data_IF_910883979669
#
_entry.id   IF_910883979669
#
_cell.length_a   1.000
_cell.length_b   1.000
_cell.length_c   1.000
_cell.angle_alpha   90.00
_cell.angle_beta   90.00
_cell.angle_gamma   90.00
#
_symmetry.space_group_name_H-M   'P 1'
#
loop_
_entity.id
_entity.type
_entity.pdbx_description
1 polymer ?
#
# COMPACT_ATOMS: atom_id res chain seq x y z
N UNK A 1 -61.31 -7.17 -62.46
CA UNK A 1 -60.77 -8.77 -62.64
C UNK A 1 -59.85 -9.23 -61.47
N UNK A 2 -59.62 -10.18 -60.83
CA UNK A 2 -58.96 -10.89 -60.09
C UNK A 2 -57.79 -10.68 -59.37
N UNK A 3 -57.15 -11.47 -58.31
CA UNK A 3 -57.35 -12.59 -57.38
C UNK A 3 -56.92 -11.69 -55.84
N UNK A 4 -57.56 -12.41 -55.40
CA UNK A 4 -57.31 -13.49 -53.82
C UNK A 4 -55.57 -13.87 -53.46
N UNK A 5 -55.40 -12.96 -51.99
CA UNK A 5 -54.80 -14.13 -51.27
C UNK A 5 -55.23 -13.25 -49.66
N UNK A 6 -55.68 -14.42 -48.63
CA UNK A 6 -55.47 -14.55 -47.44
C UNK A 6 -54.14 -14.89 -46.99
N UNK A 7 -53.21 -14.33 -45.74
CA UNK A 7 -52.86 -14.86 -44.84
C UNK A 7 -52.72 -14.34 -43.39
N UNK A 8 -53.26 -15.38 -42.73
CA UNK A 8 -52.34 -15.92 -41.75
C UNK A 8 -51.82 -14.50 -40.69
N UNK A 9 -52.69 -14.68 -39.34
CA UNK A 9 -52.77 -13.89 -37.96
C UNK A 9 -51.41 -14.98 -37.46
N UNK A 10 -50.33 -15.05 -37.14
CA UNK A 10 -49.72 -15.41 -36.29
C UNK A 10 -49.63 -14.25 -35.02
N UNK A 11 -49.54 -14.24 -33.73
CA UNK A 11 -48.89 -13.96 -32.66
C UNK A 11 -48.17 -14.94 -32.40
N UNK A 12 -46.76 -13.40 -32.11
CA UNK A 12 -45.64 -14.13 -31.38
C UNK A 12 -45.36 -13.06 -30.47
N UNK A 13 -45.77 -13.40 -28.82
CA UNK A 13 -45.46 -13.11 -28.00
C UNK A 13 -44.57 -13.47 -27.34
N UNK A 14 -42.88 -13.13 -27.30
CA UNK A 14 -41.91 -13.09 -26.64
C UNK A 14 -41.80 -12.83 -24.85
N UNK A 15 -41.80 -13.46 -24.27
CA UNK A 15 -41.66 -13.25 -22.58
C UNK A 15 -40.01 -13.26 -23.16
N UNK A 16 -39.79 -11.99 -22.87
CA UNK A 16 -38.04 -11.79 -22.43
C UNK A 16 -38.24 -11.93 -20.84
N UNK A 17 -37.96 -13.17 -20.36
CA UNK A 17 -37.79 -12.92 -18.66
C UNK A 17 -36.50 -12.53 -18.81
N UNK A 18 -36.45 -11.76 -18.16
CA UNK A 18 -35.81 -10.77 -17.41
C UNK A 18 -34.71 -11.65 -16.12
N UNK A 19 -34.03 -12.69 -16.45
CA UNK A 19 -33.35 -13.33 -15.07
C UNK A 19 -32.48 -12.51 -14.75
N UNK A 20 -32.69 -11.51 -13.66
CA UNK A 20 -32.32 -10.79 -12.66
C UNK A 20 -31.17 -11.64 -11.59
N UNK A 21 -30.20 -12.00 -12.04
CA UNK A 21 -29.36 -12.70 -11.16
C UNK A 21 -29.17 -11.63 -10.14
N UNK A 22 -30.01 -11.87 -8.71
CA UNK A 22 -29.74 -11.50 -7.86
C UNK A 22 -28.79 -12.14 -7.12
N UNK A 23 -26.65 -11.43 -7.15
CA UNK A 23 -26.46 -11.66 -6.21
C UNK A 23 -26.47 -11.85 -4.88
N UNK A 24 -26.61 -12.53 -4.16
CA UNK A 24 -26.75 -12.94 -2.56
C UNK A 24 -25.55 -12.15 -2.34
N UNK A 25 -25.68 -11.15 -1.69
CA UNK A 25 -24.16 -10.75 -1.04
C UNK A 25 -24.49 -11.63 0.49
N UNK A 26 -23.62 -12.77 0.31
CA UNK A 26 -23.27 -13.22 1.20
C UNK A 26 -23.04 -11.95 2.23
N UNK A 27 -23.80 -12.25 3.76
CA UNK A 27 -23.53 -10.79 4.74
C UNK A 27 -22.51 -11.24 5.03
N UNK A 28 -21.72 -11.98 5.28
CA UNK A 28 -20.72 -12.30 6.34
C UNK A 28 -19.89 -13.53 5.69
N UNK A 29 -17.93 -13.54 5.95
CA UNK A 29 -17.61 -14.53 5.63
C UNK A 29 -16.35 -14.74 6.73
N UNK A 30 -16.09 -15.66 6.91
CA UNK A 30 -14.27 -16.00 7.68
C UNK A 30 -13.65 -16.75 6.91
N UNK A 31 -12.57 -16.27 6.32
CA UNK A 31 -12.03 -16.96 5.11
C UNK A 31 -10.32 -17.24 5.72
N UNK A 32 -9.62 -18.03 5.45
CA UNK A 32 -7.49 -17.76 5.64
C UNK A 32 -7.19 -18.59 4.49
N UNK A 33 -5.99 -18.51 3.70
CA UNK A 33 -5.49 -18.74 2.49
C UNK A 33 -6.24 -20.29 2.31
N UNK A 34 -5.99 -21.50 3.20
CA UNK A 34 -6.51 -22.75 2.42
C UNK A 34 -7.87 -22.92 2.42
N UNK A 35 -8.76 -21.74 3.05
CA UNK A 35 -10.28 -21.64 2.64
C UNK A 35 -10.26 -21.05 1.27
N UNK A 36 -9.04 -20.19 0.99
CA UNK A 36 -9.62 -18.98 0.03
C UNK A 36 -8.69 -19.73 -1.42
N UNK A 37 -8.03 -21.24 -1.39
CA UNK A 37 -7.42 -21.25 -2.82
C UNK A 37 -6.10 -21.68 -2.45
N UNK A 38 -5.27 -21.45 -1.27
CA UNK A 38 -4.40 -21.29 -0.97
C UNK A 38 -3.86 -19.62 -0.71
N UNK A 39 -4.61 -18.83 -1.61
CA UNK A 39 -4.60 -17.56 -1.94
C UNK A 39 -5.06 -16.02 -0.84
N UNK A 40 -3.94 -15.23 -0.81
CA UNK A 40 -4.14 -14.15 0.00
C UNK A 40 -4.81 -13.09 -0.81
N UNK A 41 -5.13 -13.33 -2.03
CA UNK A 41 -6.25 -11.81 -2.89
C UNK A 41 -7.59 -12.30 -2.12
N UNK A 42 -7.83 -11.51 -1.64
CA UNK A 42 -9.24 -11.63 -0.82
C UNK A 42 -10.18 -11.65 -1.82
N UNK A 43 -11.35 -12.88 -1.87
CA UNK A 43 -12.27 -12.43 -2.75
C UNK A 43 -14.15 -11.65 -2.76
N UNK A 44 -14.22 -11.19 -3.35
CA UNK A 44 -15.15 -9.98 -3.64
C UNK A 44 -16.82 -11.08 -3.15
N UNK A 45 -17.85 -10.14 -3.05
CA UNK A 45 -19.09 -10.59 -3.04
C UNK A 45 -19.66 -10.78 -1.36
N UNK A 46 -18.36 -10.40 -0.30
CA UNK A 46 -19.39 -10.21 0.99
C UNK A 46 -19.57 -9.04 1.32
N UNK A 47 -20.51 -8.65 2.36
CA UNK A 47 -20.73 -6.97 3.16
C UNK A 47 -19.70 -6.78 3.90
N UNK A 48 -19.24 -7.72 4.22
CA UNK A 48 -18.51 -8.37 5.52
C UNK A 48 -17.21 -9.58 5.49
N UNK A 49 -15.60 -9.11 5.69
CA UNK A 49 -15.00 -10.22 4.98
C UNK A 49 -14.13 -10.40 6.09
N UNK A 50 -13.80 -11.52 6.75
CA UNK A 50 -12.96 -11.35 8.34
C UNK A 50 -12.07 -12.37 7.60
N UNK A 51 -10.40 -12.53 7.31
CA UNK A 51 -9.26 -12.84 6.33
C UNK A 51 -8.53 -13.14 7.45
N UNK A 52 -8.17 -13.80 7.73
CA UNK A 52 -7.20 -14.70 9.06
C UNK A 52 -5.85 -15.36 8.73
N UNK A 53 -4.80 -14.68 9.16
CA UNK A 53 -3.82 -15.67 8.59
C UNK A 53 -3.08 -16.00 10.15
N UNK A 54 -2.27 -17.26 9.60
CA UNK A 54 -1.33 -17.92 10.61
C UNK A 54 -0.76 -18.86 10.65
N UNK A 55 0.32 -19.69 11.20
CA UNK A 55 1.30 -20.69 10.95
C UNK A 55 0.00 -21.84 10.93
N UNK A 56 0.43 -22.27 9.69
CA UNK A 56 -0.30 -23.47 8.70
C UNK A 56 -1.82 -22.66 7.86
N UNK A 57 -1.63 -21.58 7.78
CA UNK A 57 -2.99 -20.77 7.15
C UNK A 57 -2.35 -19.71 7.02
N UNK A 58 -0.96 -19.90 6.10
CA UNK A 58 -0.18 -18.48 5.39
C UNK A 58 -0.02 -18.50 4.39
N UNK A 59 -0.33 -16.94 3.95
CA UNK A 59 0.25 -16.25 2.47
C UNK A 59 0.69 -15.24 2.65
N UNK A 60 1.89 -15.10 1.29
CA UNK A 60 2.86 -14.04 1.95
C UNK A 60 2.46 -12.51 1.60
N UNK A 61 1.43 -12.72 0.63
CA UNK A 61 0.90 -11.26 0.10
C UNK A 61 -0.87 -11.80 0.75
N UNK A 62 -1.06 -10.15 0.96
CA UNK A 62 -2.38 -10.12 1.19
C UNK A 62 -3.11 -9.23 -0.13
N UNK A 63 -3.98 -8.91 -0.80
CA UNK A 63 -4.62 -7.83 -1.52
C UNK A 63 -6.48 -7.67 -0.91
N UNK A 64 -6.68 -6.50 -0.97
CA UNK A 64 -8.19 -6.20 -0.69
C UNK A 64 -8.87 -7.16 -2.05
N UNK A 65 -10.27 -6.99 -2.16
CA UNK A 65 -11.26 -7.53 -2.86
C UNK A 65 -11.22 -6.02 -4.33
N UNK A 66 -10.90 -7.08 -5.58
CA UNK A 66 -10.90 -5.82 -6.37
C UNK A 66 -12.38 -5.46 -6.99
N UNK A 67 -13.54 -6.00 -6.48
CA UNK A 67 -14.79 -5.48 -7.36
C UNK A 67 -15.75 -5.82 -6.02
N UNK A 68 -15.46 -4.46 -5.02
CA UNK A 68 -16.55 -4.73 -4.21
C UNK A 68 -17.63 -3.81 -4.20
N UNK A 69 -18.66 -3.88 -3.49
CA UNK A 69 -20.00 -3.37 -3.28
C UNK A 69 -19.83 -2.27 -2.76
N UNK A 70 -21.03 -0.81 -2.02
CA UNK A 70 -20.80 0.18 -1.22
C UNK A 70 -21.15 -0.41 -0.06
N UNK A 71 -19.93 -0.15 0.54
CA UNK A 71 -20.06 -0.24 2.38
C UNK A 71 -19.53 -1.43 2.34
N UNK A 72 -19.07 -2.34 1.87
CA UNK A 72 -18.21 -3.54 2.22
C UNK A 72 -17.10 -3.45 2.72
N UNK A 73 -16.67 -4.16 3.64
CA UNK A 73 -15.76 -4.15 4.79
C UNK A 73 -14.81 -5.60 5.02
N UNK A 74 -13.44 -5.44 5.06
CA UNK A 74 -12.72 -6.20 5.36
C UNK A 74 -12.07 -6.02 6.51
N UNK A 75 -11.82 -6.84 7.44
CA UNK A 75 -11.16 -7.19 8.49
C UNK A 75 -9.84 -8.07 8.26
N UNK A 76 -8.72 -7.88 8.68
CA UNK A 76 -7.57 -9.08 8.49
C UNK A 76 -6.48 -8.96 9.76
N UNK A 77 -6.61 -9.96 9.97
CA UNK A 77 -6.13 -10.14 11.01
C UNK A 77 -4.67 -10.95 11.48
N UNK A 78 -3.62 -11.38 11.93
CA UNK A 78 -2.87 -12.53 11.90
C UNK A 78 -1.72 -12.42 13.04
N UNK A 79 -1.89 -14.02 13.13
CA UNK A 79 -1.16 -14.44 14.66
C UNK A 79 0.11 -15.01 13.40
N UNK A 80 0.38 -14.75 12.50
CA UNK A 80 1.97 -15.60 12.01
C UNK A 80 3.07 -15.40 12.33
N UNK A 81 3.72 -16.74 12.64
CA UNK A 81 5.19 -16.36 12.91
C UNK A 81 6.13 -15.35 11.64
N UNK A 82 5.26 -15.98 10.80
CA UNK A 82 5.89 -15.46 9.40
C UNK A 82 5.55 -14.31 9.13
N UNK A 83 5.82 -12.90 8.97
CA UNK A 83 5.24 -11.93 8.46
C UNK A 83 5.26 -11.93 6.68
N UNK A 84 3.44 -11.19 6.87
CA UNK A 84 3.14 -11.17 5.37
C UNK A 84 3.47 -9.31 4.88
N UNK A 85 2.92 -9.73 3.61
CA UNK A 85 2.52 -7.99 2.96
C UNK A 85 1.09 -7.98 2.99
N UNK A 86 0.94 -6.96 3.15
CA UNK A 86 -0.43 -6.34 3.10
C UNK A 86 -0.19 -5.35 2.16
N UNK A 87 -0.79 -5.37 0.74
CA UNK A 87 -0.86 -4.31 -0.02
C UNK A 87 -2.12 -3.59 -0.21
N UNK A 88 -1.97 -2.62 -0.46
CA UNK A 88 -2.30 -0.94 -0.44
C UNK A 88 -2.66 -0.64 -1.72
N UNK A 89 -2.46 -1.06 -2.78
CA UNK A 89 -2.95 -0.80 -4.10
C UNK A 89 -4.27 0.08 -4.09
N UNK A 90 -5.48 -0.35 -3.77
CA UNK A 90 -6.50 0.55 -3.73
C UNK A 90 -7.02 1.15 -2.49
N UNK A 91 -6.00 1.76 -1.53
CA UNK A 91 -6.20 3.05 -1.07
C UNK A 91 -5.90 4.31 -1.08
N UNK A 92 -6.19 4.85 0.31
CA UNK A 92 -4.94 6.10 -0.17
C UNK A 92 -3.83 6.07 -0.10
N UNK A 93 -2.84 5.01 0.42
CA UNK A 93 -1.33 4.29 0.52
C UNK A 93 -0.86 3.86 -0.70
N UNK A 94 -1.95 3.88 -1.69
CA UNK A 94 -1.03 2.85 -3.19
C UNK A 94 0.21 3.32 -3.64
N UNK A 95 0.33 4.07 -3.07
CA UNK A 95 1.77 4.63 -3.49
C UNK A 95 2.90 4.19 -2.73
N UNK A 96 2.53 3.76 -1.54
CA UNK A 96 3.19 2.83 -0.58
C UNK A 96 3.51 1.64 -1.20
N UNK A 97 2.34 0.73 -1.75
CA UNK A 97 2.67 -0.40 -2.40
C UNK A 97 1.87 -1.75 -1.38
N UNK A 98 2.99 -1.60 -0.50
CA UNK A 98 2.71 -2.19 0.71
C UNK A 98 2.61 -2.46 2.03
N UNK A 99 2.25 -2.79 3.09
CA UNK A 99 3.34 -2.81 4.73
C UNK A 99 3.45 -3.86 5.12
N UNK A 100 4.31 -4.19 6.13
CA UNK A 100 4.26 -5.60 6.64
C UNK A 100 3.46 -5.56 7.67
N UNK A 101 2.47 -6.72 7.41
CA UNK A 101 1.87 -7.36 8.61
C UNK A 101 2.32 -8.62 9.36
N UNK A 102 2.43 -8.22 10.54
CA UNK A 102 3.06 -9.39 11.62
C UNK A 102 2.23 -9.30 12.75
N UNK A 103 2.61 -10.79 13.57
CA UNK A 103 1.75 -10.84 14.48
C UNK A 103 2.27 -9.84 15.44
N UNK A 104 1.09 -9.53 16.24
CA UNK A 104 -0.53 -9.24 16.39
C UNK A 104 -0.74 -8.34 15.55
N UNK A 105 -0.96 -7.66 14.54
CA UNK A 105 -1.53 -6.95 13.57
C UNK A 105 -3.24 -7.58 13.24
N UNK A 106 -3.76 -5.58 13.33
CA UNK A 106 -5.18 -6.08 12.41
C UNK A 106 -5.05 -4.78 11.40
N UNK A 107 -5.78 -5.08 10.35
CA UNK A 107 -6.07 -3.66 9.83
C UNK A 107 -7.47 -4.44 9.14
N UNK A 108 -8.43 -2.90 9.37
CA UNK A 108 -10.19 -2.55 8.48
C UNK A 108 -10.10 -1.69 7.81
N UNK A 109 -10.89 -2.50 6.86
CA UNK A 109 -11.05 -1.23 5.73
C UNK A 109 -12.90 -1.36 5.55
N UNK A 110 -13.30 -0.12 5.02
CA UNK A 110 -14.29 -0.34 4.12
C UNK A 110 -14.77 0.51 2.83
N UNK A 111 -15.40 -0.15 2.11
CA UNK A 111 -15.01 0.63 0.56
C UNK A 111 -16.32 1.91 0.82
N UNK A 112 -15.27 3.04 0.20
CA UNK A 112 -15.63 4.17 0.01
C UNK A 112 -16.17 4.13 -1.92
N UNK A 113 -17.35 3.99 -2.34
CA UNK A 113 -17.95 4.38 -3.77
C UNK A 113 -17.44 5.42 -3.76
N UNK A 114 -17.54 6.70 -3.24
CA UNK A 114 -17.37 7.75 -3.76
C UNK A 114 -15.80 8.31 -3.90
N UNK A 115 -14.71 7.62 -3.30
CA UNK A 115 -13.56 8.01 -3.59
C UNK A 115 -12.94 6.63 -5.21
N UNK A 116 -13.99 5.00 -5.01
CA UNK A 116 -13.83 4.14 -5.36
C UNK A 116 -12.31 3.33 -5.01
N UNK A 117 -12.20 3.49 -3.37
CA UNK A 117 -10.66 3.15 -2.95
C UNK A 117 -11.48 2.38 -1.48
N UNK A 118 -10.65 1.64 -1.03
CA UNK A 118 -10.72 0.92 0.42
C UNK A 118 -10.12 2.23 1.76
N UNK A 119 -11.36 2.63 2.26
CA UNK A 119 -11.16 3.30 3.18
C UNK A 119 -10.38 2.93 4.83
N UNK A 120 -9.23 3.24 5.26
CA UNK A 120 -9.20 2.84 6.49
C UNK A 120 -9.74 2.76 7.50
N UNK A 121 -10.31 1.84 8.61
CA UNK A 121 -11.01 2.02 10.26
C UNK A 121 -10.43 1.69 10.62
N UNK A 122 -10.44 3.00 12.03
CA UNK A 122 -9.34 2.83 13.29
C UNK A 122 -9.31 0.85 13.78
N UNK A 123 -8.19 1.01 14.50
CA UNK A 123 -8.20 -0.15 15.26
C UNK A 123 -6.98 -1.02 14.70
N UNK A 124 -6.36 -1.99 15.66
CA UNK A 124 -5.00 -2.07 15.67
C UNK A 124 -3.46 -1.25 15.53
N UNK A 125 -3.11 -1.55 13.88
CA UNK A 125 -2.04 -0.45 13.74
C UNK A 125 -2.77 0.82 12.80
N UNK A 126 -3.62 0.98 12.63
CA UNK A 126 -4.40 1.86 11.95
C UNK A 126 -5.15 2.80 13.01
N UNK A 127 -4.83 4.11 12.49
CA UNK A 127 -5.86 5.36 12.85
C UNK A 127 -6.54 6.05 11.71
N UNK A 128 -7.26 6.47 12.21
CA UNK A 128 -8.20 7.77 11.46
C UNK A 128 -8.66 8.90 11.58
N UNK A 129 -8.29 10.00 11.24
CA UNK A 129 -8.42 11.58 10.92
C UNK A 129 -9.23 12.18 10.05
N UNK A 130 -10.20 13.22 10.57
CA UNK A 130 -11.06 13.89 9.96
C UNK A 130 -10.93 15.63 9.73
N UNK A 131 -10.71 16.24 8.90
CA UNK A 131 -10.25 17.56 9.04
C UNK A 131 -11.48 18.15 9.62
N UNK A 132 -10.83 19.06 10.32
CA UNK A 132 -11.74 20.04 11.36
C UNK A 132 -12.20 21.26 10.96
N UNK A 133 -12.58 21.48 9.43
CA UNK A 133 -12.78 22.80 8.85
C UNK A 133 -11.94 23.72 9.44
N UNK A 134 -10.92 24.16 9.45
CA UNK A 134 -10.05 25.17 10.18
C UNK A 134 -9.24 25.78 9.21
N UNK A 135 -8.58 26.54 8.92
CA UNK A 135 -7.23 27.42 8.43
C UNK A 135 -6.03 26.27 8.37
N UNK A 136 -6.28 25.84 9.66
CA UNK A 136 -4.91 25.02 9.93
C UNK A 136 -5.08 23.60 11.00
N UNK A 137 -4.77 23.15 10.78
CA UNK A 137 -4.46 21.88 11.35
C UNK A 137 -3.40 21.04 12.16
N UNK A 138 -3.09 20.27 13.18
CA UNK A 138 -1.93 19.86 13.45
C UNK A 138 -2.48 18.26 14.24
N UNK A 139 -1.73 16.90 13.36
CA UNK A 139 -1.91 15.92 13.40
C UNK A 139 -1.08 15.07 14.64
N UNK A 140 -2.18 14.28 15.75
CA UNK A 140 -1.08 14.17 16.79
C UNK A 140 0.04 13.13 17.08
N UNK A 141 1.00 12.81 17.56
CA UNK A 141 1.95 12.08 17.13
C UNK A 141 1.08 10.84 17.86
N UNK A 142 1.42 9.58 17.47
CA UNK A 142 0.66 8.16 17.79
C UNK A 142 1.79 6.63 17.58
N UNK A 143 1.30 6.35 18.01
CA UNK A 143 2.05 4.53 17.95
C UNK A 143 1.80 3.72 16.38
N UNK A 144 0.40 4.03 15.85
CA UNK A 144 0.20 3.60 14.78
C UNK A 144 0.95 3.64 13.62
N UNK A 145 1.08 2.42 12.80
CA UNK A 145 1.96 2.49 11.52
C UNK A 145 1.13 2.84 10.44
N UNK A 146 -0.18 3.17 10.53
CA UNK A 146 -0.96 4.09 9.12
C UNK A 146 -1.71 4.61 9.91
N UNK A 147 -1.31 6.14 9.44
CA UNK A 147 -2.42 6.94 9.54
C UNK A 147 -3.13 7.58 8.35
N UNK A 148 -4.66 7.67 8.23
CA UNK A 148 -5.16 8.47 7.44
C UNK A 148 -5.94 9.47 7.85
N UNK A 149 -5.63 10.48 7.05
CA UNK A 149 -6.25 11.89 7.17
C UNK A 149 -7.25 12.28 5.95
N UNK A 150 -8.46 12.18 6.23
CA UNK A 150 -9.35 12.49 5.26
C UNK A 150 -10.18 14.21 5.50
N UNK A 151 -10.10 14.46 4.30
CA UNK A 151 -10.24 15.92 4.17
C UNK A 151 -11.45 15.50 3.10
N UNK A 152 -12.63 16.38 3.08
CA UNK A 152 -13.73 16.75 2.48
C UNK A 152 -14.24 18.32 2.41
N UNK A 153 -15.26 18.27 1.54
CA UNK A 153 -15.72 19.50 1.39
C UNK A 153 -16.16 20.16 2.93
N UNK A 154 -16.30 21.33 3.41
CA UNK A 154 -16.72 21.15 4.73
C UNK A 154 -15.58 20.75 5.83
N UNK A 155 -14.92 19.73 5.54
CA UNK A 155 -14.16 19.19 6.58
C UNK A 155 -12.32 19.41 6.13
N UNK A 156 -12.17 20.31 5.80
CA UNK A 156 -10.81 20.47 5.21
C UNK A 156 -10.15 21.25 6.03
N UNK A 157 -8.68 20.97 5.97
CA UNK A 157 -7.56 22.47 6.63
C UNK A 157 -6.55 22.66 5.65
N UNK A 158 -6.32 23.92 5.42
CA UNK A 158 -5.48 24.86 4.06
C UNK A 158 -4.16 24.46 4.26
N UNK A 159 -3.72 24.36 5.86
CA UNK A 159 -2.53 23.94 6.23
C UNK A 159 -2.73 22.68 7.39
N UNK A 160 -1.83 21.62 6.80
CA UNK A 160 -1.71 20.47 8.26
C UNK A 160 -0.19 19.93 8.36
N UNK A 161 -0.06 20.25 10.06
CA UNK A 161 1.31 20.03 10.43
C UNK A 161 1.16 18.53 10.69
N UNK A 162 2.22 18.04 10.09
CA UNK A 162 2.56 16.22 10.47
C UNK A 162 3.35 16.35 11.69
N UNK A 163 3.17 15.15 12.92
CA UNK A 163 3.35 15.33 13.86
C UNK A 163 5.11 14.71 13.95
N UNK A 164 5.46 15.91 15.07
CA UNK A 164 7.53 15.56 14.91
C UNK A 164 7.58 13.97 15.22
N UNK A 165 6.72 13.31 15.40
CA UNK A 165 7.30 12.08 16.01
C UNK A 165 6.20 10.92 15.33
N UNK A 166 6.87 9.75 15.11
CA UNK A 166 5.41 8.28 14.60
C UNK A 166 7.09 6.98 15.01
N UNK A 167 6.42 5.94 14.98
CA UNK A 167 7.08 4.79 14.78
C UNK A 167 7.74 5.14 13.37
N UNK A 168 8.99 4.10 13.53
CA UNK A 168 10.08 3.91 12.52
C UNK A 168 9.05 3.35 10.80
N UNK A 169 9.43 4.11 9.97
CA UNK A 169 8.43 3.28 8.95
C UNK A 169 6.98 3.95 8.90
N UNK A 170 6.23 4.29 9.68
CA UNK A 170 5.02 5.31 9.75
C UNK A 170 4.51 5.66 8.55
N UNK A 171 3.28 5.03 7.78
CA UNK A 171 2.90 6.01 7.25
C UNK A 171 1.80 6.76 7.03
N UNK A 172 1.46 7.92 6.80
CA UNK A 172 0.72 8.90 7.03
C UNK A 172 0.30 9.19 5.84
N UNK A 173 -1.16 8.62 5.30
CA UNK A 173 -1.81 9.83 3.94
C UNK A 173 -2.58 10.63 3.96
N UNK A 174 -2.67 11.63 3.49
CA UNK A 174 -3.77 12.97 3.32
C UNK A 174 -4.32 12.07 2.07
N UNK A 175 -5.91 11.93 2.44
CA UNK A 175 -6.68 11.79 1.52
C UNK A 175 -7.45 13.00 1.34
N UNK A 176 -6.76 14.01 0.73
CA UNK A 176 -7.66 15.35 0.21
C UNK A 176 -8.65 14.91 -0.89
N UNK A 177 -10.16 14.77 -0.67
CA UNK A 177 -11.32 14.77 -1.31
C UNK A 177 -12.20 15.84 -1.63
N UNK A 178 -11.45 16.84 -1.02
CA UNK A 178 -12.23 18.03 -0.93
C UNK A 178 -11.72 18.68 -2.68
N UNK A 179 -12.05 20.35 -3.22
CA UNK A 179 -12.00 20.69 -3.94
C UNK A 179 -10.74 21.58 -3.93
N UNK A 180 -9.83 21.85 -2.59
CA UNK A 180 -9.10 22.81 -2.57
C UNK A 180 -8.15 22.31 -2.07
N UNK A 181 -6.76 22.34 -2.47
CA UNK A 181 -4.89 22.31 -1.85
C UNK A 181 -5.31 22.32 -0.31
N UNK A 182 -4.09 21.34 0.20
CA UNK A 182 -3.55 21.87 1.68
C UNK A 182 -2.43 22.04 1.40
N UNK A 183 -1.73 22.74 2.06
CA UNK A 183 -0.28 23.04 2.70
C UNK A 183 0.24 21.98 3.43
N UNK A 184 1.34 20.65 3.39
CA UNK A 184 1.97 20.20 4.19
C UNK A 184 3.18 20.92 5.01
N UNK A 185 3.26 20.94 6.21
CA UNK A 185 3.85 21.04 7.26
C UNK A 185 4.89 20.19 8.15
N UNK A 186 6.12 19.70 7.48
CA UNK A 186 6.23 18.58 8.07
C UNK A 186 7.89 19.01 8.05
N UNK A 187 9.16 18.71 9.30
CA UNK A 187 10.51 18.58 9.31
C UNK A 187 10.68 17.09 8.23
N UNK A 188 12.01 17.65 7.15
CA UNK A 188 12.15 17.02 6.35
C UNK A 188 11.40 16.94 4.79
N UNK A 189 10.25 17.86 4.84
CA UNK A 189 9.76 18.09 3.63
C UNK A 189 9.69 19.29 2.85
N UNK A 190 10.64 19.57 1.62
CA UNK A 190 10.88 21.03 1.42
C UNK A 190 10.20 20.94 0.82
N UNK A 191 9.84 22.66 0.43
CA UNK A 191 9.28 23.13 0.06
C UNK A 191 8.08 23.03 -1.60
N UNK A 192 8.60 22.50 -1.96
CA UNK A 192 8.17 22.02 -4.00
C UNK A 192 6.90 20.47 -3.25
N UNK A 193 7.73 20.09 -2.50
CA UNK A 193 6.77 18.58 -1.63
C UNK A 193 5.13 19.11 -0.63
N UNK A 194 5.52 20.07 -0.19
CA UNK A 194 4.20 20.33 0.43
C UNK A 194 2.96 20.48 -0.13
N UNK A 195 2.85 20.45 -1.17
CA UNK A 195 1.41 21.05 -1.38
C UNK A 195 0.89 19.49 -2.14
N UNK A 196 -0.29 19.62 -0.86
CA UNK A 196 -1.00 18.21 -1.42
C UNK A 196 -2.48 18.46 -2.14
N UNK A 197 -3.03 18.73 -3.58
CA UNK A 197 -4.04 19.24 -4.11
C UNK A 197 -5.56 18.23 -4.00
N UNK A 198 -6.43 19.24 -3.86
CA UNK A 198 -7.60 18.55 -3.99
C UNK A 198 -8.04 17.48 -4.59
N UNK A 199 -8.85 16.23 -4.88
CA UNK A 199 -8.91 15.04 -5.51
C UNK A 199 -7.53 14.46 -5.54
N UNK A 200 -6.76 14.40 -4.48
CA UNK A 200 -5.55 13.70 -4.63
C UNK A 200 -5.34 13.17 -2.94
N UNK A 201 -4.44 12.04 -2.95
CA UNK A 201 -4.15 11.81 -2.24
C UNK A 201 -2.72 11.41 -1.92
N UNK A 202 -2.09 12.23 -0.89
CA UNK A 202 -0.32 12.15 -0.65
C UNK A 202 0.31 11.32 0.58
N UNK A 203 0.55 10.21 0.98
CA UNK A 203 1.49 9.90 1.13
C UNK A 203 2.89 10.44 1.62
N UNK A 204 3.20 9.88 3.14
CA UNK A 204 4.18 10.26 3.55
C UNK A 204 5.04 9.20 4.72
N UNK A 205 6.12 8.91 4.76
CA UNK A 205 6.73 8.08 5.52
C UNK A 205 7.40 8.99 6.51
N UNK A 206 7.76 8.07 7.62
CA UNK A 206 8.72 8.85 8.56
C UNK A 206 9.84 8.04 8.67
N UNK A 207 10.72 8.33 8.72
CA UNK A 207 12.27 8.37 9.31
C UNK A 207 12.76 8.46 10.48
N UNK A 208 12.85 7.41 11.60
CA UNK A 208 12.63 7.20 13.26
C UNK A 208 13.98 7.68 13.56
N UNK A 209 15.02 7.39 12.35
CA UNK A 209 16.47 7.76 12.80
C UNK A 209 16.82 9.41 12.55
N UNK A 210 16.25 10.00 11.83
CA UNK A 210 16.17 11.46 11.26
C UNK A 210 14.85 12.19 11.84
N UNK A 211 14.22 11.75 12.71
CA UNK A 211 12.88 12.08 12.94
C UNK A 211 12.04 12.85 12.06
N UNK A 212 11.80 13.19 11.15
CA UNK A 212 11.87 13.25 9.51
C UNK A 212 10.54 13.04 8.79
N UNK A 213 9.63 13.14 7.89
CA UNK A 213 8.75 12.93 6.92
C UNK A 213 9.43 13.13 5.97
N UNK A 214 9.38 12.27 4.67
CA UNK A 214 9.57 11.79 3.02
C UNK A 214 8.45 12.08 2.98
N UNK A 215 7.90 12.64 1.57
CA UNK A 215 6.37 12.58 0.78
C UNK A 215 7.20 10.88 -0.11
N UNK A 216 5.85 10.15 -0.06
CA UNK A 216 6.05 8.94 -0.95
C UNK A 216 5.66 9.28 -2.50
N UNK A 217 6.70 9.04 -3.86
CA UNK A 217 6.45 9.22 -4.93
C UNK A 217 6.18 7.69 -6.02
N UNK A 218 5.48 7.43 -6.89
CA UNK A 218 5.14 6.46 -7.17
C UNK A 218 6.25 6.03 -8.11
N UNK A 219 7.39 5.13 -7.48
CA UNK A 219 8.62 4.92 -8.19
C UNK A 219 8.97 2.67 -8.54
N UNK A 220 9.10 2.78 -9.73
CA UNK A 220 8.96 1.53 -10.33
C UNK A 220 10.49 1.22 -9.82
N UNK A 221 11.38 2.14 -9.87
CA UNK A 221 13.09 2.38 -9.41
C UNK A 221 13.23 3.17 -8.22
N UNK A 222 13.53 2.90 -7.51
CA UNK A 222 13.92 3.63 -6.41
C UNK A 222 15.52 4.50 -7.01
N UNK A 223 15.66 5.11 -6.00
CA UNK A 223 16.90 6.25 -6.26
C UNK A 223 17.87 5.59 -4.98
N UNK A 224 19.37 5.85 -4.47
CA UNK A 224 20.26 5.38 -3.81
C UNK A 224 19.85 5.87 -2.32
N UNK A 225 19.83 5.54 -1.31
CA UNK A 225 19.30 5.92 0.11
C UNK A 225 20.09 5.40 1.23
N UNK A 226 20.51 6.43 1.79
CA UNK A 226 21.56 5.66 2.80
C UNK A 226 20.61 4.49 4.04
N UNK A 227 19.56 4.10 4.01
CA UNK A 227 18.66 3.51 4.53
C UNK A 227 17.98 3.43 3.34
N UNK A 228 17.28 1.82 2.97
CA UNK A 228 16.62 1.50 1.73
C UNK A 228 15.41 1.20 2.61
N UNK A 229 14.16 1.47 1.89
CA UNK A 229 12.87 1.89 2.75
C UNK A 229 12.16 0.14 3.09
N UNK A 230 11.74 -0.53 3.61
CA UNK A 230 10.62 -1.34 3.42
C UNK A 230 10.12 -1.63 1.88
N UNK A 231 10.14 -2.74 1.44
CA UNK A 231 9.80 -3.54 0.02
C UNK A 231 8.18 -3.31 0.00
N UNK A 232 8.44 -2.29 -1.01
CA UNK A 232 6.95 -1.77 -1.51
C UNK A 232 6.27 -2.79 -2.38
N UNK A 233 7.12 -4.28 -2.80
CA UNK A 233 6.71 -4.58 -3.90
C UNK A 233 7.47 -5.77 -3.15
N UNK A 234 7.27 -7.23 -3.38
CA UNK A 234 8.00 -8.65 -3.67
C UNK A 234 9.47 -8.38 -4.61
N UNK A 235 9.51 -7.35 -5.16
CA UNK A 235 10.73 -7.03 -6.03
C UNK A 235 10.73 -5.48 -5.90
N UNK A 236 11.95 -4.91 -5.82
CA UNK A 236 12.15 -3.52 -5.69
C UNK A 236 14.01 -3.52 -6.28
N UNK A 237 14.02 -1.90 -7.42
CA UNK A 237 14.76 -1.82 -8.47
C UNK A 237 15.82 -1.04 -7.55
N UNK A 238 16.85 -0.98 -7.37
CA UNK A 238 17.44 0.57 -7.34
C UNK A 238 18.73 0.42 -8.10
N UNK A 239 18.63 1.37 -8.82
CA UNK A 239 19.31 2.13 -10.05
C UNK A 239 19.91 3.41 -9.12
N UNK A 240 21.54 3.27 -9.69
CA UNK A 240 22.29 4.55 -9.21
C UNK A 240 22.66 4.79 -10.68
N UNK A 241 23.04 6.25 -10.73
CA UNK A 241 22.96 7.29 -11.87
C UNK A 241 23.91 8.29 -11.40
N UNK A 242 24.77 8.38 -12.66
CA UNK A 242 25.47 10.15 -12.19
C UNK A 242 24.83 11.00 -12.29
N UNK A 243 23.88 11.28 -11.93
CA UNK A 243 23.39 12.33 -11.32
C UNK A 243 22.85 12.18 -9.71
N UNK A 244 22.88 10.63 -9.31
CA UNK A 244 22.61 10.74 -7.93
C UNK A 244 23.76 11.03 -6.82
N UNK A 245 24.10 12.23 -6.96
CA UNK A 245 24.99 12.81 -5.98
C UNK A 245 25.58 12.08 -4.68
N UNK A 246 24.35 11.69 -3.96
CA UNK A 246 24.69 11.10 -2.85
C UNK A 246 23.37 10.43 -2.35
N UNK A 247 23.36 9.78 -1.48
CA UNK A 247 24.30 8.88 -0.68
C UNK A 247 25.46 7.63 -1.65
N UNK A 248 26.48 7.62 -1.58
CA UNK A 248 27.14 6.44 -1.82
C UNK A 248 27.25 4.79 -1.10
N UNK A 249 26.76 5.09 0.24
CA UNK A 249 26.79 3.91 0.47
C UNK A 249 25.10 3.61 1.35
N UNK A 250 24.57 2.33 0.84
CA UNK A 250 23.24 2.02 1.18
C UNK A 250 23.31 0.83 2.24
N UNK A 251 22.12 1.02 3.08
CA UNK A 251 21.98 -0.17 4.01
C UNK A 251 20.23 -1.02 3.93
N UNK A 252 20.37 -1.52 3.42
CA UNK A 252 19.04 -2.99 3.43
C UNK A 252 18.12 -2.61 4.48
N UNK A 253 16.86 -2.67 4.38
CA UNK A 253 15.64 -2.36 5.73
C UNK A 253 16.51 -4.02 7.06
N UNK A 254 16.56 -3.30 7.94
CA UNK A 254 16.12 -4.29 9.26
C UNK A 254 15.06 -5.49 8.71
N UNK A 255 13.90 -5.50 8.33
CA UNK A 255 12.84 -6.00 8.16
C UNK A 255 12.17 -5.94 6.93
N UNK A 256 11.61 -7.21 5.90
CA UNK A 256 11.17 -7.33 4.98
C UNK A 256 10.20 -8.56 4.75
N UNK A 257 9.46 -9.13 4.20
CA UNK A 257 8.62 -10.34 4.01
C UNK A 257 9.66 -11.13 4.01
N UNK A 258 9.26 -12.21 3.84
CA UNK A 258 10.71 -13.34 3.26
C UNK A 258 10.18 -13.47 1.99
N UNK A 259 11.72 -13.53 1.16
CA UNK A 259 11.58 -13.73 -0.26
C UNK A 259 11.61 -12.34 -1.04
N UNK A 260 11.65 -11.38 -0.08
CA UNK A 260 11.44 -9.85 -1.10
C UNK A 260 12.82 -10.10 -1.02
N UNK A 261 13.00 -9.15 -2.64
CA UNK A 261 14.01 -9.19 -3.27
C UNK A 261 14.21 -7.43 -3.62
N UNK A 262 15.37 -7.20 -3.22
CA UNK A 262 16.27 -5.96 -3.58
C UNK A 262 17.08 -6.41 -4.74
N UNK A 263 17.35 -5.80 -5.98
CA UNK A 263 17.66 -5.61 -7.53
C UNK A 263 19.09 -3.98 -7.55
N UNK A 264 20.16 -4.37 -7.33
CA UNK A 264 20.66 -3.13 -7.57
C UNK A 264 21.80 -3.72 -9.33
N UNK A 265 21.00 -2.23 -9.51
CA UNK A 265 21.83 -1.87 -11.38
C UNK A 265 22.96 -0.57 -11.00
N UNK A 266 24.07 -0.85 -10.92
CA UNK A 266 25.18 0.36 -10.83
C UNK A 266 24.98 1.08 -11.98
N UNK A 267 25.26 2.09 -13.11
CA UNK A 267 25.47 2.46 -14.35
C UNK A 267 25.91 3.56 -14.66
N UNK A 268 27.10 4.02 -14.00
CA UNK A 268 28.08 4.90 -13.73
C UNK A 268 29.17 4.49 -13.31
N UNK A 269 30.46 4.71 -14.80
CA UNK A 269 31.58 4.28 -13.92
C UNK A 269 32.74 5.17 -13.10
N UNK A 270 32.19 6.29 -12.62
CA UNK A 270 32.82 7.29 -11.93
C UNK A 270 32.51 7.58 -9.97
N UNK A 271 31.69 6.32 -10.20
CA UNK A 271 30.89 6.74 -8.45
C UNK A 271 30.81 5.55 -7.94
N UNK A 272 31.41 4.68 -6.12
CA UNK A 272 31.79 4.06 -5.88
C UNK A 272 30.27 3.27 -5.09
N UNK A 273 29.45 3.10 -5.35
CA UNK A 273 27.97 2.51 -4.64
C UNK A 273 28.75 1.74 -3.96
N UNK A 274 27.77 1.18 -2.51
CA UNK A 274 28.19 0.18 -1.61
C UNK A 274 26.71 -0.41 -0.71
N UNK A 275 26.71 -1.24 -0.88
CA UNK A 275 25.52 -2.13 -0.37
C UNK A 275 26.24 -2.22 1.04
N UNK A 276 26.13 -1.89 2.27
CA UNK A 276 26.68 -2.04 3.35
C UNK A 276 26.47 -3.72 4.34
N UNK A 277 26.96 -3.97 5.33
CA UNK A 277 26.81 -5.31 5.79
C UNK A 277 25.79 -5.42 7.01
N UNK A 278 25.18 -4.18 7.17
CA UNK A 278 24.10 -3.58 8.37
C UNK A 278 23.07 -4.82 7.19
N UNK A 279 22.41 -5.63 8.63
CA UNK A 279 21.06 -6.10 8.02
C UNK A 279 21.26 -7.47 6.93
N UNK A 280 22.73 -7.71 6.68
CA UNK A 280 23.07 -8.45 5.92
C UNK A 280 24.03 -9.75 6.04
N UNK A 281 23.82 -10.70 5.14
CA UNK A 281 24.42 -12.41 5.73
C UNK A 281 26.58 -11.76 5.48
N UNK A 282 26.60 -10.23 5.13
CA UNK A 282 27.79 -10.27 4.14
C UNK A 282 28.83 -9.72 5.64
N UNK A 283 30.01 -9.89 5.45
CA UNK A 283 30.83 -9.26 6.64
C UNK A 283 31.57 -7.79 6.16
N UNK A 284 31.44 -7.68 5.24
CA UNK A 284 32.33 -6.24 4.62
C UNK A 284 31.33 -6.08 3.98
N UNK A 285 31.60 -4.50 3.29
CA UNK A 285 30.86 -3.46 2.02
C UNK A 285 30.67 -4.75 0.81
N UNK A 286 29.98 -4.00 0.43
CA UNK A 286 29.50 -4.88 -1.04
C UNK A 286 29.54 -3.68 -2.34
N UNK A 287 30.86 -3.49 -2.76
CA UNK A 287 30.93 -2.49 -3.67
C UNK A 287 29.95 -3.00 -4.60
N UNK A 288 29.35 -2.15 -5.53
CA UNK A 288 28.07 -2.64 -6.91
C UNK A 288 29.29 -2.71 -7.79
N UNK A 289 29.14 -3.65 -8.99
CA UNK A 289 29.64 -4.02 -9.74
C UNK A 289 29.24 -2.84 -11.07
N UNK A 290 29.88 -2.32 -12.23
CA UNK A 290 29.03 -1.04 -12.87
C UNK A 290 28.46 -2.31 -14.26
N UNK A 291 27.35 -2.25 -14.55
CA UNK A 291 26.63 -2.81 -15.55
C UNK A 291 25.85 -4.08 -15.06
N UNK A 292 26.31 -4.20 -13.83
CA UNK A 292 25.76 -6.03 -13.13
C UNK A 292 24.58 -5.77 -12.28
N UNK A 293 23.92 -6.46 -12.32
CA UNK A 293 22.79 -6.34 -11.62
C UNK A 293 23.61 -7.03 -10.07
N UNK A 294 23.16 -6.71 -9.17
CA UNK A 294 23.27 -7.49 -7.86
C UNK A 294 21.88 -7.52 -6.65
N UNK A 295 21.45 -9.20 -6.60
CA UNK A 295 20.00 -9.32 -5.65
C UNK A 295 20.91 -9.86 -4.40
N UNK A 296 19.63 -8.83 -3.60
CA UNK A 296 19.08 -9.64 -1.81
C UNK A 296 18.07 -10.24 -1.86
N UNK A 297 17.66 -11.14 -0.74
CA UNK A 297 16.56 -12.02 -0.91
C UNK A 297 17.01 -12.16 0.68
N UNK A 298 15.72 -11.61 1.42
CA UNK A 298 14.90 -11.12 2.60
C UNK A 298 15.04 -12.87 3.37
N UNK A 299 15.67 -13.15 4.36
CA UNK A 299 15.49 -14.43 4.66
C UNK A 299 15.08 -14.67 6.48
N UNK A 300 13.85 -14.61 6.12
CA UNK A 300 13.34 -14.21 7.78
C UNK A 300 13.46 -15.17 9.00
N UNK A 301 13.64 -16.29 8.83
CA UNK A 301 13.92 -17.19 9.91
C UNK A 301 15.51 -16.78 10.47
N UNK A 302 16.85 -16.04 9.23
CA UNK A 302 17.93 -15.37 9.89
C UNK A 302 17.73 -14.39 10.26
N UNK A 303 16.43 -13.39 10.21
CA UNK A 303 16.12 -11.83 10.23
C UNK A 303 17.45 -11.36 9.61
N UNK A 304 17.94 -11.49 8.27
CA UNK A 304 18.61 -11.30 7.49
C UNK A 304 18.72 -10.89 5.78
N UNK A 305 19.16 -9.92 5.09
CA UNK A 305 19.03 -9.94 3.69
C UNK A 305 20.17 -11.43 2.89
N UNK A 306 20.10 -12.18 1.64
CA UNK A 306 20.95 -12.88 1.90
C UNK A 306 21.87 -12.80 0.46
N UNK A 307 22.45 -11.91 -0.45
CA UNK A 307 22.60 -11.97 -1.39
C UNK A 307 23.18 -13.42 -2.32
N UNK A 308 21.85 -13.39 -3.30
CA UNK A 308 21.42 -14.13 -4.09
C UNK A 308 22.32 -13.78 -6.35
N UNK A 309 21.97 -14.93 -6.50
CA UNK A 309 22.70 -14.54 -7.78
C UNK A 309 21.51 -14.69 -8.64
#
# INVERSE_FOLDING_TARGET
MSNIKTSSFRLAAALAASLVSFAASATEADLSPPLNGGSGDMPSGYSQLNFFIGDGYWAPELRLPVAPSANDRVMADTVATFGARFRLDDTAFAVAGGIAFNSPDTLRFAWSEGARKWDLLPGGKARVLIGPNRPEDRVPASNHALTQYTMENGRHAGILHLPAWAPEHALLSVSNRAQWGTTIVADGVPFEQRACKGGQDCTFIFDGTKQQWSKLEKRDVIRPMAQLPFPSASRVNVVTRAVDVHPLEMTLPAMAVHGDVYTFLHTHPNDTYQVMPAHTSMTTALVLPEGQEVRFRFNRPMTRWEKID
#
